data_IF_808773432861
#
_entry.id   IF_808773432861
#
_cell.length_a   1.000
_cell.length_b   1.000
_cell.length_c   1.000
_cell.angle_alpha   90.00
_cell.angle_beta   90.00
_cell.angle_gamma   90.00
#
_symmetry.space_group_name_H-M   'P 1'
#
loop_
_entity.id
_entity.type
_entity.pdbx_description
1 polymer ?
#
# COMPACT_ATOMS: atom_id res chain seq x y z
N UNK A 1 7.53 13.29 78.37
CA UNK A 1 7.50 14.24 77.24
C UNK A 1 6.48 14.00 76.53
N UNK A 2 5.44 12.79 76.41
CA UNK A 2 4.41 12.20 75.57
C UNK A 2 2.78 12.70 76.04
N UNK A 3 2.76 13.26 77.25
CA UNK A 3 1.82 13.58 77.80
C UNK A 3 0.80 14.98 77.33
N UNK A 4 2.11 16.31 76.91
CA UNK A 4 1.80 17.47 76.34
C UNK A 4 1.45 17.73 75.02
N UNK A 5 1.77 16.41 74.08
CA UNK A 5 1.65 15.89 72.67
C UNK A 5 -0.02 16.07 72.53
N UNK A 6 -0.22 14.70 73.85
CA UNK A 6 -1.50 13.63 73.57
C UNK A 6 -3.04 14.85 74.38
N UNK A 7 -2.20 16.24 74.94
CA UNK A 7 -3.18 16.98 75.35
C UNK A 7 -3.14 18.05 73.84
N UNK A 8 -2.33 18.43 73.16
CA UNK A 8 -2.51 19.03 72.35
C UNK A 8 -3.12 18.18 71.14
N UNK A 9 -3.06 17.14 70.74
CA UNK A 9 -3.67 16.78 69.65
C UNK A 9 -5.25 16.74 70.07
N UNK A 10 -5.63 16.43 71.18
CA UNK A 10 -6.82 16.24 71.93
C UNK A 10 -7.83 18.15 71.51
N UNK A 11 -7.17 18.89 72.11
CA UNK A 11 -7.96 20.26 72.22
C UNK A 11 -8.27 20.80 70.29
N UNK A 12 -6.64 20.29 69.47
CA UNK A 12 -7.37 21.02 68.03
C UNK A 12 -8.61 19.93 67.84
N UNK A 13 -8.54 18.47 67.79
CA UNK A 13 -9.88 18.18 67.66
C UNK A 13 -10.82 18.54 67.79
N UNK A 14 -10.97 18.78 69.41
CA UNK A 14 -12.22 19.07 70.10
C UNK A 14 -12.83 20.42 69.57
N UNK A 15 -11.60 21.87 69.27
CA UNK A 15 -11.56 22.42 68.37
C UNK A 15 -12.29 22.82 67.04
N UNK A 16 -11.47 22.00 66.21
CA UNK A 16 -12.73 21.14 65.04
C UNK A 16 -14.03 20.97 65.04
N UNK A 17 -14.35 19.53 65.79
CA UNK A 17 -15.95 19.52 66.42
C UNK A 17 -16.68 20.65 66.57
N UNK A 18 -16.21 21.18 67.79
CA UNK A 18 -16.94 22.58 67.83
C UNK A 18 -17.12 23.65 66.89
N UNK A 19 -16.14 23.73 66.11
CA UNK A 19 -16.15 24.52 65.01
C UNK A 19 -17.04 24.16 63.70
N UNK A 20 -17.06 22.70 63.70
CA UNK A 20 -18.27 21.68 62.75
C UNK A 20 -19.42 22.14 63.27
N UNK A 21 -19.94 22.32 64.59
CA UNK A 21 -21.09 22.12 65.68
C UNK A 21 -21.21 23.78 65.29
N UNK A 22 -20.51 24.73 65.10
CA UNK A 22 -20.84 26.36 64.86
C UNK A 22 -21.02 26.69 63.84
N UNK A 23 -21.34 25.85 62.63
CA UNK A 23 -21.05 25.55 61.29
C UNK A 23 -22.71 25.33 60.45
N UNK A 24 -23.29 26.15 59.59
CA UNK A 24 -24.76 25.13 59.39
C UNK A 24 -24.61 24.07 58.70
N UNK A 25 -25.69 23.47 58.76
CA UNK A 25 -25.42 21.87 58.03
C UNK A 25 -25.60 22.34 56.41
N UNK A 26 -24.56 21.62 55.72
CA UNK A 26 -23.64 21.38 54.69
C UNK A 26 -23.14 20.49 53.42
N UNK A 27 -22.11 20.74 53.16
CA UNK A 27 -21.55 19.89 51.62
C UNK A 27 -20.68 18.92 52.98
N UNK A 28 -20.31 19.28 54.08
CA UNK A 28 -19.25 18.42 54.82
C UNK A 28 -19.96 17.79 55.89
N UNK A 29 -21.07 18.10 56.65
CA UNK A 29 -21.74 18.16 57.37
C UNK A 29 -22.69 17.86 58.06
N UNK A 30 -23.69 16.95 58.87
CA UNK A 30 -24.61 16.44 58.78
C UNK A 30 -24.90 16.14 60.54
N UNK A 31 -25.70 16.68 61.02
CA UNK A 31 -26.24 16.90 62.33
C UNK A 31 -27.49 15.58 62.66
N UNK A 32 -27.44 14.67 63.25
CA UNK A 32 -28.70 13.94 64.07
C UNK A 32 -28.69 14.00 65.48
N UNK A 33 -29.92 14.27 66.03
CA UNK A 33 -29.93 14.27 67.35
C UNK A 33 -29.80 12.71 68.03
N UNK A 34 -30.22 11.67 67.00
CA UNK A 34 -29.65 10.39 67.74
C UNK A 34 -29.36 9.63 66.79
N UNK A 35 -28.85 7.95 66.99
CA UNK A 35 -28.84 7.09 66.28
C UNK A 35 -29.85 6.30 65.35
N UNK A 36 -30.99 6.71 65.90
CA UNK A 36 -32.41 6.00 65.47
C UNK A 36 -32.56 7.27 64.05
N UNK A 37 -32.27 8.77 63.62
CA UNK A 37 -32.33 9.30 62.95
C UNK A 37 -31.16 9.06 61.96
N UNK A 38 -30.47 8.53 61.95
CA UNK A 38 -28.72 7.80 60.94
C UNK A 38 -29.66 6.95 59.74
N UNK A 39 -29.61 7.33 58.88
CA UNK A 39 -30.83 6.56 57.31
C UNK A 39 -29.19 6.06 56.54
N UNK A 40 -29.44 4.86 56.57
CA UNK A 40 -28.44 4.46 55.20
C UNK A 40 -28.08 5.15 54.24
N UNK A 41 -29.30 6.38 53.45
CA UNK A 41 -29.11 7.62 52.72
C UNK A 41 -28.29 8.52 53.20
N UNK A 42 -27.90 8.45 54.12
CA UNK A 42 -27.20 9.95 54.47
C UNK A 42 -25.70 9.44 54.61
N UNK A 43 -25.38 7.92 54.85
CA UNK A 43 -24.01 7.35 54.33
C UNK A 43 -23.42 7.32 52.84
N UNK A 44 -24.76 6.92 52.48
CA UNK A 44 -24.69 7.28 50.51
C UNK A 44 -24.62 8.63 50.37
N UNK A 45 -25.31 9.49 50.35
CA UNK A 45 -25.03 10.70 50.02
C UNK A 45 -23.88 11.32 50.18
N UNK A 46 -23.01 11.29 51.32
CA UNK A 46 -21.68 11.53 51.77
C UNK A 46 -20.51 10.73 50.85
N UNK A 47 -20.63 9.01 50.80
CA UNK A 47 -19.57 8.43 49.72
C UNK A 47 -19.73 8.76 48.12
N UNK A 48 -21.36 9.48 47.67
CA UNK A 48 -21.50 9.87 46.24
C UNK A 48 -20.59 11.04 46.34
N UNK A 49 -20.68 11.84 47.09
CA UNK A 49 -20.06 13.08 47.07
C UNK A 49 -18.73 13.35 47.06
N UNK A 50 -18.22 14.58 46.42
CA UNK A 50 -16.70 14.55 45.64
C UNK A 50 -15.88 14.21 47.35
N UNK A 51 -15.85 14.92 48.63
CA UNK A 51 -15.63 15.44 49.56
C UNK A 51 -15.62 14.50 50.52
N UNK A 52 -16.74 13.34 50.42
CA UNK A 52 -17.15 12.75 51.53
C UNK A 52 -17.84 13.62 52.52
N UNK A 53 -18.23 13.18 53.77
CA UNK A 53 -18.06 14.24 54.96
C UNK A 53 -18.37 13.81 56.31
N UNK A 54 -18.77 14.35 57.52
CA UNK A 54 -18.72 14.00 58.62
C UNK A 54 -20.51 13.83 59.14
N UNK A 55 -20.90 13.15 59.95
CA UNK A 55 -22.04 13.00 60.57
C UNK A 55 -21.77 13.06 62.37
N UNK A 56 -22.52 13.78 62.20
CA UNK A 56 -22.40 14.10 64.58
C UNK A 56 -23.67 14.11 64.92
N UNK A 57 -23.49 12.67 65.47
CA UNK A 57 -24.95 12.12 66.42
C UNK A 57 -24.87 12.67 67.88
N UNK A 58 -26.25 12.89 68.37
CA UNK A 58 -26.02 14.11 69.55
C UNK A 58 -26.33 15.36 69.49
N UNK A 59 -26.26 15.91 68.22
CA UNK A 59 -26.28 16.81 67.77
C UNK A 59 -27.65 17.55 67.15
N UNK A 60 -28.39 18.22 67.53
CA UNK A 60 -29.75 18.95 67.06
C UNK A 60 -29.50 20.08 66.17
N UNK A 61 -30.51 20.01 65.17
CA UNK A 61 -30.57 21.65 64.42
C UNK A 61 -31.25 22.36 65.20
N UNK A 62 -30.78 23.71 65.78
CA UNK A 62 -31.02 24.77 66.37
C UNK A 62 -30.70 25.97 65.15
N UNK A 63 -31.40 27.32 66.33
CA UNK A 63 -31.27 28.66 65.69
C UNK A 63 -30.64 29.68 66.55
N UNK A 64 -29.61 29.99 66.22
CA UNK A 64 -29.08 31.19 67.08
C UNK A 64 -29.74 32.19 67.16
N UNK A 65 -29.33 33.49 67.92
CA UNK A 65 -30.03 34.71 68.27
C UNK A 65 -30.20 35.17 66.93
N UNK A 66 -29.35 35.28 66.49
CA UNK A 66 -29.67 36.05 65.01
C UNK A 66 -30.49 34.60 63.63
N UNK A 67 -30.40 34.11 63.81
CA UNK A 67 -31.45 33.04 63.43
C UNK A 67 -30.76 32.35 62.32
N UNK A 68 -29.70 32.41 62.77
CA UNK A 68 -28.44 31.48 61.67
C UNK A 68 -28.49 29.99 62.48
N UNK A 69 -29.03 29.08 61.68
CA UNK A 69 -28.83 27.80 61.45
C UNK A 69 -27.62 27.16 62.33
N UNK A 70 -27.09 26.46 63.48
CA UNK A 70 -26.36 26.25 64.38
C UNK A 70 -26.45 24.92 65.08
N UNK A 71 -25.55 23.87 65.51
CA UNK A 71 -25.76 22.92 66.05
C UNK A 71 -25.94 22.71 67.54
N UNK A 72 -26.94 21.99 68.01
CA UNK A 72 -27.00 22.26 70.02
C UNK A 72 -26.95 20.92 69.95
N UNK A 73 -25.64 20.70 71.08
CA UNK A 73 -25.34 19.45 71.76
C UNK A 73 -26.76 19.03 72.59
N UNK A 74 -26.98 17.97 71.90
CA UNK A 74 -28.06 16.85 72.67
C UNK A 74 -27.75 15.79 73.46
N UNK A 75 -26.48 15.17 73.09
CA UNK A 75 -25.77 14.29 73.94
C UNK A 75 -26.78 12.75 73.26
N UNK A 76 -26.01 11.60 73.26
CA UNK A 76 -26.36 10.18 73.02
C UNK A 76 -26.01 9.19 73.46
N UNK A 77 -26.40 8.26 73.93
CA UNK A 77 -25.49 7.00 74.51
C UNK A 77 -24.59 6.44 73.39
N UNK A 78 -23.22 6.82 73.87
CA UNK A 78 -22.24 6.22 73.29
C UNK A 78 -21.69 4.52 74.10
N UNK A 79 -22.38 3.31 72.83
CA UNK A 79 -22.38 1.98 73.30
C UNK A 79 -21.78 1.43 72.03
N UNK A 80 -21.06 -0.11 72.37
CA UNK A 80 -20.89 -0.70 71.52
C UNK A 80 -21.96 -1.11 70.60
N UNK A 81 -23.02 -1.03 71.14
CA UNK A 81 -24.36 -1.78 70.36
C UNK A 81 -24.59 -0.45 68.92
N UNK A 82 -24.30 0.93 69.85
CA UNK A 82 -24.70 2.28 68.85
C UNK A 82 -23.47 2.43 67.60
N UNK A 83 -22.44 1.62 68.09
CA UNK A 83 -21.16 1.52 67.15
C UNK A 83 -21.45 0.60 65.98
N UNK A 84 -21.92 -1.26 66.71
CA UNK A 84 -22.38 -1.71 65.95
C UNK A 84 -23.82 -1.43 64.68
N UNK A 85 -24.60 -0.75 65.23
CA UNK A 85 -25.96 -0.03 64.44
C UNK A 85 -25.02 0.59 63.30
N UNK A 86 -24.21 0.96 63.61
CA UNK A 86 -23.85 2.42 62.13
C UNK A 86 -23.38 1.31 61.41
N UNK A 87 -22.17 0.45 61.71
CA UNK A 87 -21.21 -0.60 60.97
C UNK A 87 -22.45 -1.14 60.51
N UNK A 88 -23.43 -1.51 60.75
CA UNK A 88 -24.97 -2.43 59.83
C UNK A 88 -24.97 -1.55 59.20
N UNK A 89 -25.64 -0.60 59.10
CA UNK A 89 -25.58 0.46 58.21
C UNK A 89 -25.20 0.90 57.13
N UNK A 90 -23.88 0.85 57.50
CA UNK A 90 -22.32 1.08 56.15
C UNK A 90 -22.42 -0.04 55.42
N UNK A 91 -22.61 -1.53 56.36
CA UNK A 91 -21.77 -2.54 55.69
C UNK A 91 -23.25 -3.20 54.45
N UNK A 92 -24.48 -2.53 55.05
CA UNK A 92 -26.01 -2.94 54.17
C UNK A 92 -26.04 -2.33 52.76
N UNK A 93 -24.73 -1.57 52.87
CA UNK A 93 -25.03 -0.37 51.53
C UNK A 93 -24.35 -1.37 50.16
N UNK A 94 -24.58 -0.53 49.02
CA UNK A 94 -23.46 -1.33 48.07
C UNK A 94 -22.86 -0.36 46.70
N UNK A 95 -21.79 -0.85 46.45
CA UNK A 95 -20.68 -1.21 47.61
C UNK A 95 -21.13 -1.00 49.01
N UNK A 96 -20.32 -1.56 49.94
CA UNK A 96 -20.20 -1.35 51.43
C UNK A 96 -19.31 -0.10 51.60
N UNK A 97 -19.54 0.73 52.64
CA UNK A 97 -19.13 2.10 52.73
C UNK A 97 -18.21 1.78 53.87
N UNK A 98 -17.20 2.10 53.66
CA UNK A 98 -15.98 2.15 54.85
C UNK A 98 -16.11 3.85 55.88
N UNK A 99 -16.79 3.35 57.08
CA UNK A 99 -16.84 4.32 57.80
C UNK A 99 -15.95 4.62 59.07
N UNK A 100 -15.24 5.70 59.75
CA UNK A 100 -14.67 6.21 60.79
C UNK A 100 -15.56 6.44 61.64
N UNK A 101 -15.46 5.54 62.87
CA UNK A 101 -16.41 5.81 64.09
C UNK A 101 -15.48 6.26 65.39
N UNK A 102 -15.57 7.78 65.86
CA UNK A 102 -15.09 8.53 67.13
C UNK A 102 -16.53 8.39 67.97
N UNK A 103 -16.03 8.77 68.68
CA UNK A 103 -16.85 9.49 70.03
C UNK A 103 -15.93 10.63 70.79
N UNK A 104 -16.63 11.59 71.40
CA UNK A 104 -15.90 12.88 71.88
C UNK A 104 -17.06 13.09 72.81
N UNK A 105 -16.66 13.47 74.26
CA UNK A 105 -17.67 14.06 75.14
C UNK A 105 -17.16 15.64 75.39
N UNK A 106 -18.29 16.27 74.73
CA UNK A 106 -18.31 17.87 74.94
C UNK A 106 -19.39 19.05 76.15
N UNK A 107 -19.13 19.58 77.14
CA UNK A 107 -19.81 19.97 77.92
C UNK A 107 -20.78 18.67 79.11
N UNK A 108 -20.25 17.46 79.03
CA UNK A 108 -20.64 16.50 79.93
C UNK A 108 -21.69 15.51 78.83
N UNK A 109 -21.81 15.80 77.87
CA UNK A 109 -22.63 15.67 76.64
C UNK A 109 -21.58 14.31 75.90
N UNK A 110 -21.89 13.19 75.37
CA UNK A 110 -21.40 11.95 74.75
C UNK A 110 -22.11 12.61 73.23
N UNK A 111 -21.16 12.31 72.22
CA UNK A 111 -21.71 12.58 70.94
C UNK A 111 -20.99 11.27 70.21
N UNK A 112 -21.38 10.70 68.90
CA UNK A 112 -20.57 10.05 67.46
C UNK A 112 -20.40 11.06 66.91
N UNK A 113 -18.92 11.00 66.24
CA UNK A 113 -17.90 11.48 64.93
C UNK A 113 -18.04 10.43 64.26
N UNK A 114 -19.00 10.45 62.95
CA UNK A 114 -18.91 9.57 61.96
C UNK A 114 -18.47 10.17 60.70
N UNK A 115 -17.32 9.97 59.77
CA UNK A 115 -16.12 10.58 59.26
C UNK A 115 -16.38 9.01 58.16
N UNK A 116 -16.85 9.85 56.85
CA UNK A 116 -17.43 9.02 55.41
C UNK A 116 -16.28 9.47 54.12
N UNK A 117 -15.37 8.65 54.02
CA UNK A 117 -14.75 9.39 52.85
C UNK A 117 -15.79 9.06 51.18
N UNK A 118 -14.90 10.04 50.19
CA UNK A 118 -15.65 9.83 48.94
C UNK A 118 -15.36 8.52 48.92
N UNK A 119 -16.19 8.15 48.05
CA UNK A 119 -16.34 6.53 47.58
C UNK A 119 -15.39 6.70 46.61
N UNK A 120 -14.48 5.25 46.23
CA UNK A 120 -13.72 4.91 45.02
C UNK A 120 -14.72 4.37 44.39
N UNK A 121 -15.77 3.40 44.50
CA UNK A 121 -16.88 2.59 43.57
C UNK A 121 -17.91 3.40 43.23
N UNK A 122 -18.44 4.81 43.13
CA UNK A 122 -19.52 5.24 42.68
C UNK A 122 -20.17 4.61 41.62
N UNK A 123 -21.30 4.50 41.82
CA UNK A 123 -22.05 5.09 42.63
C UNK A 123 -22.51 4.24 43.79
N UNK A 124 -22.55 4.65 45.17
CA UNK A 124 -23.02 3.63 46.15
C UNK A 124 -24.93 3.72 46.05
N UNK A 125 -25.32 3.00 46.78
CA UNK A 125 -26.94 2.81 47.08
C UNK A 125 -27.09 1.91 48.31
N UNK A 126 -28.07 1.90 49.24
CA UNK A 126 -29.11 1.95 49.82
C UNK A 126 -29.01 0.03 49.80
N UNK A 127 -29.22 -0.50 50.29
CA UNK A 127 -29.66 -1.55 50.32
C UNK A 127 -31.29 -2.19 49.36
N UNK A 128 -31.99 -0.88 49.59
CA UNK A 128 -33.30 -0.62 48.49
C UNK A 128 -33.17 -0.55 47.21
N UNK A 129 -31.90 -0.23 46.91
CA UNK A 129 -31.68 0.35 45.82
C UNK A 129 -31.72 2.07 45.48
N UNK A 130 -31.65 2.84 46.14
CA UNK A 130 -31.92 4.66 46.96
C UNK A 130 -30.49 4.83 46.89
N UNK A 131 -30.55 5.88 45.65
CA UNK A 131 -29.33 6.90 45.28
C UNK A 131 -29.34 7.69 45.69
N UNK A 132 -28.28 8.55 46.53
CA UNK A 132 -28.44 10.12 47.00
C UNK A 132 -26.59 10.32 46.74
N UNK A 133 -26.58 11.47 46.94
CA UNK A 133 -25.70 12.44 46.60
C UNK A 133 -25.84 13.75 47.44
N UNK A 134 -24.89 13.96 48.55
CA UNK A 134 -24.83 15.42 48.94
C UNK A 134 -25.14 16.45 48.42
N UNK A 135 -25.92 17.43 48.77
CA UNK A 135 -26.05 18.76 48.44
C UNK A 135 -26.11 19.66 49.04
N UNK A 136 -26.31 20.99 49.18
CA UNK A 136 -26.07 21.84 50.37
C UNK A 136 -27.36 21.59 51.02
N UNK A 137 -26.22 21.17 51.83
CA UNK A 137 -27.57 20.52 53.38
C UNK A 137 -28.18 19.80 53.07
N UNK A 138 -29.06 19.02 51.78
CA UNK A 138 -29.60 18.12 51.48
C UNK A 138 -29.72 17.09 50.85
N UNK A 139 -30.13 15.94 51.26
CA UNK A 139 -29.72 14.81 50.64
C UNK A 139 -31.06 14.31 49.31
N UNK A 140 -29.60 14.52 47.61
CA UNK A 140 -30.16 15.78 46.59
C UNK A 140 -30.70 13.52 46.16
N UNK A 141 -31.31 13.47 45.60
CA UNK A 141 -31.87 11.78 44.65
C UNK A 141 -31.04 12.15 43.12
N UNK A 142 -30.07 10.96 42.88
CA UNK A 142 -29.49 10.85 42.01
C UNK A 142 -30.18 10.71 40.55
N UNK A 143 -30.64 11.27 39.88
CA UNK A 143 -31.56 10.72 38.57
C UNK A 143 -30.72 9.88 37.64
N UNK A 144 -31.09 9.16 36.70
CA UNK A 144 -30.65 8.57 35.47
C UNK A 144 -29.53 8.96 35.56
N UNK A 145 -29.46 10.19 34.47
CA UNK A 145 -27.81 10.82 33.73
C UNK A 145 -27.18 11.34 34.40
N UNK A 146 -27.41 11.74 35.76
CA UNK A 146 -26.70 12.11 36.80
C UNK A 146 -25.81 10.74 37.44
N UNK A 147 -26.48 9.28 37.68
CA UNK A 147 -25.97 8.55 37.98
C UNK A 147 -24.95 7.97 36.90
N UNK A 148 -25.66 7.98 35.60
CA UNK A 148 -24.65 7.65 34.68
C UNK A 148 -23.57 8.96 34.20
N UNK A 149 -23.26 9.56 34.50
CA UNK A 149 -22.44 10.54 34.76
C UNK A 149 -21.02 10.12 35.97
N UNK A 150 -21.90 9.88 37.09
CA UNK A 150 -20.67 9.70 38.86
C UNK A 150 -20.68 7.98 37.92
N UNK A 151 -21.13 7.23 37.29
CA UNK A 151 -20.15 6.00 37.07
C UNK A 151 -19.26 6.03 35.62
N UNK A 152 -20.06 6.89 34.80
CA UNK A 152 -18.31 7.18 33.90
C UNK A 152 -17.46 7.67 34.47
N UNK A 153 -17.13 8.55 35.32
CA UNK A 153 -16.07 9.10 36.14
C UNK A 153 -15.34 8.32 36.96
N UNK A 154 -15.75 7.20 37.42
CA UNK A 154 -14.67 6.11 38.08
C UNK A 154 -14.67 5.58 37.22
N UNK A 155 -15.47 4.96 36.54
CA UNK A 155 -14.98 3.92 35.17
C UNK A 155 -13.79 4.40 33.95
N UNK A 156 -14.10 5.71 34.04
CA UNK A 156 -13.47 6.44 32.71
C UNK A 156 -11.60 6.33 32.91
N UNK A 157 -11.08 5.74 34.04
CA UNK A 157 -9.34 5.10 33.75
C UNK A 157 -9.45 4.03 33.18
N UNK A 158 -10.38 3.42 33.47
CA UNK A 158 -10.12 1.57 33.03
C UNK A 158 -10.41 1.62 31.82
N UNK A 159 -11.44 2.31 31.70
CA UNK A 159 -12.13 2.60 29.98
C UNK A 159 -11.11 3.31 28.94
N UNK A 160 -10.42 4.18 29.54
CA UNK A 160 -9.25 4.51 29.11
C UNK A 160 -7.90 3.90 28.69
N UNK A 161 -7.16 3.25 30.10
CA UNK A 161 -6.16 2.01 29.58
C UNK A 161 -6.57 0.92 28.97
N UNK A 162 -7.33 0.53 29.02
CA UNK A 162 -7.96 -0.85 28.13
C UNK A 162 -8.03 -0.20 26.54
N UNK A 163 -8.55 1.10 26.73
CA UNK A 163 -8.53 1.78 24.74
C UNK A 163 -7.20 1.83 24.39
N UNK A 164 -5.98 2.27 25.15
CA UNK A 164 -4.76 2.70 24.86
C UNK A 164 -4.50 1.43 24.37
N UNK A 165 -4.59 0.02 25.60
CA UNK A 165 -3.84 -1.22 25.03
C UNK A 165 -4.43 -1.71 23.66
N UNK A 166 -5.43 -1.94 23.55
CA UNK A 166 -6.29 -2.17 22.34
C UNK A 166 -5.62 -0.97 20.89
N UNK A 167 -5.86 0.05 21.27
CA UNK A 167 -4.82 1.44 20.41
C UNK A 167 -3.39 0.86 19.63
N UNK A 168 -2.60 -0.14 20.63
CA UNK A 168 -1.38 -0.21 20.43
C UNK A 168 -1.33 -1.41 19.78
N UNK A 169 -2.16 -2.10 19.97
CA UNK A 169 -2.17 -3.75 19.12
C UNK A 169 -2.51 -3.35 17.75
N UNK A 170 -3.67 -2.44 17.30
CA UNK A 170 -3.66 -1.51 16.04
C UNK A 170 -2.68 -1.15 15.44
N UNK A 171 -2.11 -0.56 16.09
CA UNK A 171 -0.97 0.20 15.62
C UNK A 171 -0.10 -0.85 15.30
N UNK A 172 0.61 -1.38 15.83
CA UNK A 172 1.28 -3.17 15.57
C UNK A 172 1.12 -3.42 14.00
N UNK A 173 -0.50 -3.70 13.71
CA UNK A 173 -1.00 -4.17 12.88
C UNK A 173 -0.78 -3.40 11.51
N UNK A 174 -0.86 -2.01 11.62
CA UNK A 174 -0.70 -0.65 10.46
C UNK A 174 0.52 -1.12 10.24
N UNK A 175 1.68 -0.91 11.21
CA UNK A 175 2.93 -1.17 10.79
C UNK A 175 3.16 -2.49 9.73
N UNK A 176 2.78 -3.42 10.41
CA UNK A 176 2.74 -4.98 9.36
C UNK A 176 1.96 -4.74 8.46
N UNK A 177 1.06 -4.25 7.98
CA UNK A 177 0.38 -4.15 6.92
C UNK A 177 1.74 -3.21 5.81
N UNK A 178 1.78 -1.62 6.61
CA UNK A 178 2.47 -1.10 5.54
C UNK A 178 3.79 -1.62 5.26
N UNK A 179 4.54 -2.86 5.99
CA UNK A 179 5.37 -3.48 5.47
C UNK A 179 5.29 -4.32 4.32
N UNK A 180 4.24 -4.77 4.31
CA UNK A 180 3.67 -6.27 3.56
C UNK A 180 3.37 -5.64 1.89
N UNK A 181 2.95 -3.99 1.91
CA UNK A 181 2.41 -3.27 0.85
C UNK A 181 3.44 -2.66 0.40
N UNK A 182 4.52 -2.08 1.17
CA UNK A 182 5.86 -1.52 0.63
C UNK A 182 6.71 -2.69 0.18
N UNK A 183 6.94 -4.25 0.67
CA UNK A 183 7.63 -5.44 0.25
C UNK A 183 7.08 -5.84 -1.72
N UNK A 184 5.34 -5.88 -1.45
CA UNK A 184 4.79 -6.29 -2.66
C UNK A 184 4.92 -5.02 -3.96
N UNK A 185 5.21 -3.95 -3.21
CA UNK A 185 5.01 -3.01 -4.85
C UNK A 185 6.82 -2.59 -5.09
N UNK A 186 7.85 -3.16 -4.38
CA UNK A 186 8.91 -3.61 -4.58
C UNK A 186 8.83 -4.98 -5.82
N UNK A 187 8.27 -5.79 -5.29
CA UNK A 187 8.22 -6.71 -6.09
C UNK A 187 7.23 -6.47 -7.73
N UNK A 188 6.13 -5.88 -7.26
CA UNK A 188 5.64 -5.27 -8.69
C UNK A 188 6.72 -4.32 -9.41
N UNK A 189 7.22 -3.33 -8.97
CA UNK A 189 8.27 -2.58 -9.37
C UNK A 189 9.78 -3.50 -10.34
N UNK A 190 10.09 -4.40 -9.51
CA UNK A 190 11.41 -5.68 -9.99
C UNK A 190 10.11 -6.43 -11.38
N UNK A 191 9.68 -6.63 -10.85
CA UNK A 191 8.40 -6.96 -12.45
C UNK A 191 8.13 -6.05 -13.72
N UNK A 192 7.98 -5.10 -13.43
CA UNK A 192 7.73 -4.00 -14.20
C UNK A 192 8.89 -3.91 -14.86
N UNK A 193 10.36 -3.57 -14.53
CA UNK A 193 11.43 -3.32 -14.81
C UNK A 193 11.82 -5.07 -15.75
N UNK A 194 11.35 -5.91 -15.45
CA UNK A 194 12.18 -6.92 -15.85
C UNK A 194 11.31 -7.15 -17.03
N UNK A 195 10.10 -6.92 -16.93
CA UNK A 195 9.28 -6.28 -18.76
C UNK A 195 9.53 -5.20 -19.18
N UNK A 196 10.21 -4.39 -18.80
CA UNK A 196 10.80 -3.00 -19.84
C UNK A 196 12.05 -3.70 -20.82
N UNK A 197 12.69 -4.47 -20.02
CA UNK A 197 13.83 -5.01 -20.47
C UNK A 197 13.15 -6.54 -21.59
N UNK A 198 12.47 -6.92 -21.22
CA UNK A 198 11.90 -7.80 -22.18
C UNK A 198 11.39 -7.44 -23.50
N UNK A 199 10.51 -6.42 -23.08
CA UNK A 199 10.00 -5.12 -24.17
C UNK A 199 11.32 -5.06 -25.22
N UNK A 200 11.90 -4.28 -24.78
CA UNK A 200 13.55 -3.72 -25.23
C UNK A 200 13.83 -4.26 -26.29
N UNK A 201 14.55 -5.94 -25.28
CA UNK A 201 14.68 -6.72 -26.68
C UNK A 201 14.00 -7.23 -27.74
N UNK A 202 12.89 -7.32 -27.18
CA UNK A 202 11.67 -7.71 -28.22
C UNK A 202 11.89 -6.71 -30.01
N UNK A 203 11.73 -5.64 -29.22
CA UNK A 203 11.83 -4.35 -30.17
C UNK A 203 13.39 -4.57 -31.03
N UNK A 204 14.09 -4.47 -30.69
CA UNK A 204 15.34 -5.13 -30.77
C UNK A 204 15.71 -5.71 -32.16
N UNK A 205 14.95 -7.49 -31.81
CA UNK A 205 15.04 -8.38 -32.49
C UNK A 205 14.16 -8.34 -33.53
N UNK A 206 13.08 -7.03 -33.52
CA UNK A 206 12.24 -6.70 -34.39
C UNK A 206 13.20 -5.52 -35.40
N UNK A 207 13.73 -4.61 -35.14
CA UNK A 207 14.39 -3.89 -35.65
C UNK A 207 16.03 -4.68 -36.57
N UNK A 208 16.58 -5.22 -35.93
CA UNK A 208 17.03 -6.31 -36.95
C UNK A 208 16.62 -7.23 -37.77
N UNK A 209 15.76 -7.86 -37.44
CA UNK A 209 14.62 -8.33 -38.47
C UNK A 209 14.19 -7.38 -39.68
N UNK A 210 13.97 -6.23 -39.31
CA UNK A 210 13.48 -5.48 -40.18
C UNK A 210 14.43 -4.88 -40.98
N UNK A 211 15.62 -4.59 -40.61
CA UNK A 211 16.98 -4.11 -41.38
C UNK A 211 17.43 -5.00 -42.12
N UNK A 212 16.95 -6.37 -41.83
CA UNK A 212 17.37 -7.62 -42.96
C UNK A 212 16.86 -7.93 -43.88
N UNK A 213 15.38 -7.74 -43.69
CA UNK A 213 14.44 -7.97 -44.69
C UNK A 213 14.53 -6.27 -45.60
N UNK A 214 14.76 -5.54 -45.74
CA UNK A 214 15.42 -3.87 -46.35
C UNK A 214 16.46 -4.44 -47.56
N UNK A 215 17.22 -5.09 -46.23
CA UNK A 215 18.72 -5.08 -46.74
C UNK A 215 18.68 -6.31 -48.22
N UNK A 216 17.46 -7.40 -47.70
CA UNK A 216 17.64 -8.64 -49.07
C UNK A 216 16.63 -7.74 -49.87
N UNK A 217 15.58 -6.88 -49.30
CA UNK A 217 14.95 -6.34 -51.12
C UNK A 217 15.69 -5.44 -51.58
N UNK A 218 16.55 -4.76 -51.28
CA UNK A 218 17.69 -3.89 -52.26
C UNK A 218 18.52 -5.00 -53.26
N UNK A 219 18.92 -5.63 -52.26
CA UNK A 219 19.58 -7.13 -52.92
C UNK A 219 18.79 -7.83 -54.47
N UNK A 220 17.37 -8.00 -54.27
CA UNK A 220 16.60 -8.65 -54.88
C UNK A 220 16.41 -7.27 -55.96
N UNK A 221 16.12 -6.21 -55.61
CA UNK A 221 16.05 -4.94 -56.57
C UNK A 221 16.87 -4.80 -57.38
N UNK A 222 18.70 -4.75 -56.93
CA UNK A 222 19.47 -5.04 -57.71
C UNK A 222 19.24 -6.41 -58.61
N UNK A 223 19.18 -7.23 -58.40
CA UNK A 223 19.60 -8.46 -59.24
C UNK A 223 18.69 -8.56 -60.18
N UNK A 224 17.17 -7.74 -59.69
CA UNK A 224 16.12 -7.56 -61.28
C UNK A 224 16.57 -6.88 -61.91
N UNK A 225 17.11 -5.70 -61.12
CA UNK A 225 17.46 -4.66 -62.74
C UNK A 225 18.94 -5.40 -63.50
N UNK A 226 19.61 -5.92 -63.15
CA UNK A 226 20.64 -6.48 -63.81
C UNK A 226 20.20 -7.77 -64.73
N UNK A 227 19.05 -8.47 -64.33
CA UNK A 227 17.98 -9.43 -65.20
C UNK A 227 17.30 -8.23 -66.22
N UNK A 228 16.91 -7.33 -65.94
CA UNK A 228 16.26 -6.68 -67.06
C UNK A 228 17.33 -6.27 -68.23
N UNK A 229 18.64 -6.17 -68.00
CA UNK A 229 19.58 -5.46 -68.73
C UNK A 229 19.81 -6.76 -69.45
N UNK A 230 20.29 -7.68 -68.52
CA UNK A 230 20.58 -8.73 -69.65
C UNK A 230 19.34 -9.08 -70.32
N UNK A 231 18.44 -9.41 -70.05
CA UNK A 231 17.36 -9.26 -71.14
C UNK A 231 17.21 -8.68 -72.45
N UNK A 232 17.21 -7.24 -72.36
CA UNK A 232 17.38 -6.25 -73.00
C UNK A 232 18.38 -6.18 -73.80
N UNK A 233 19.86 -6.66 -73.16
CA UNK A 233 20.99 -7.28 -74.58
C UNK A 233 20.67 -8.22 -75.30
N UNK A 234 19.82 -9.60 -74.52
CA UNK A 234 19.93 -10.30 -75.51
C UNK A 234 18.99 -9.96 -76.28
N UNK A 235 17.60 -9.31 -76.33
CA UNK A 235 16.81 -8.58 -77.00
C UNK A 235 17.08 -7.85 -78.41
N UNK A 236 18.50 -7.06 -77.86
CA UNK A 236 19.34 -6.34 -78.86
C UNK A 236 19.96 -7.41 -79.95
N UNK A 237 20.28 -8.15 -79.28
CA UNK A 237 21.09 -9.07 -80.23
C UNK A 237 20.66 -10.25 -81.04
N UNK A 238 19.20 -10.30 -80.94
CA UNK A 238 17.96 -11.06 -81.64
C UNK A 238 17.74 -10.26 -82.50
N UNK A 239 17.42 -9.17 -82.12
CA UNK A 239 16.80 -8.07 -83.29
C UNK A 239 17.87 -7.71 -84.74
N UNK A 240 19.40 -7.71 -84.01
CA UNK A 240 20.52 -7.72 -84.87
C UNK A 240 20.77 -8.95 -85.76
N UNK A 241 20.69 -10.11 -85.25
CA UNK A 241 20.31 -11.32 -85.72
C UNK A 241 19.14 -11.76 -87.39
N UNK A 242 18.04 -11.21 -86.48
CA UNK A 242 16.80 -10.95 -87.53
C UNK A 242 17.16 -10.31 -88.76
N UNK A 243 17.92 -8.94 -88.45
CA UNK A 243 18.19 -8.10 -89.55
C UNK A 243 18.78 -8.95 -90.25
N UNK A 244 19.73 -9.85 -90.28
CA UNK A 244 20.86 -10.59 -91.26
C UNK A 244 20.20 -11.70 -92.23
N UNK A 245 18.67 -12.53 -91.32
CA UNK A 245 17.69 -12.98 -92.24
C UNK A 245 17.85 -12.82 -93.49
N UNK A 246 17.32 -11.51 -94.03
CA UNK A 246 17.33 -10.89 -95.49
C UNK A 246 18.42 -11.26 -96.48
N UNK A 247 19.98 -10.86 -96.10
CA UNK A 247 21.47 -11.00 -96.53
C UNK A 247 21.52 -12.31 -96.38
N UNK A 248 21.11 -13.31 -95.62
CA UNK A 248 21.44 -14.73 -95.83
C UNK A 248 20.79 -15.27 -96.72
N UNK A 249 19.33 -15.50 -97.21
CA UNK A 249 18.48 -15.41 -97.86
C UNK A 249 19.02 -15.06 -99.38
N UNK A 250 19.71 -14.09 -99.61
CA UNK A 250 20.06 -13.41 -101.27
C UNK A 250 21.51 -14.37 -101.55
N UNK A 251 22.37 -14.73 -100.25
CA UNK A 251 23.42 -15.19 -100.73
C UNK A 251 23.32 -16.89 -100.76
N UNK A 252 22.08 -17.60 -100.12
CA UNK A 252 21.54 -19.29 -100.26
C UNK A 252 21.12 -19.30 -101.46
N UNK A 253 20.79 -18.37 -102.37
CA UNK A 253 20.09 -18.00 -103.54
C UNK A 253 21.64 -18.52 -104.83
N UNK A 254 22.79 -18.58 -103.98
CA UNK A 254 24.16 -18.61 -105.17
C UNK A 254 24.94 -19.78 -104.64
N UNK A 255 24.43 -20.25 -104.11
CA UNK A 255 25.46 -21.96 -103.72
C UNK A 255 24.45 -23.09 -103.32
N UNK A 256 24.61 -23.83 -104.68
CA UNK A 256 24.17 -25.36 -104.32
C UNK A 256 24.82 -26.29 -103.36
N UNK A 257 25.36 -25.90 -102.68
CA UNK A 257 26.01 -26.86 -101.42
C UNK A 257 26.01 -27.06 -100.16
N UNK A 258 24.87 -27.58 -99.19
CA UNK A 258 24.88 -27.33 -97.89
C UNK A 258 25.87 -27.24 -97.02
N UNK A 259 26.92 -27.97 -97.20
CA UNK A 259 28.11 -27.88 -96.64
C UNK A 259 28.93 -26.70 -96.55
N UNK A 260 29.01 -25.76 -97.57
CA UNK A 260 29.53 -24.63 -97.78
C UNK A 260 28.57 -23.66 -96.83
N UNK A 261 27.47 -24.02 -97.02
CA UNK A 261 26.56 -22.73 -96.15
C UNK A 261 26.94 -22.60 -94.43
N UNK A 262 26.88 -23.82 -93.81
CA UNK A 262 27.21 -23.85 -92.21
C UNK A 262 28.54 -23.51 -92.38
N UNK A 263 29.52 -23.92 -92.56
CA UNK A 263 31.01 -23.21 -92.73
C UNK A 263 31.27 -21.64 -92.95
N UNK A 264 30.29 -21.08 -93.92
CA UNK A 264 30.20 -19.50 -93.98
C UNK A 264 29.41 -18.86 -92.88
N UNK A 265 28.23 -19.32 -92.16
CA UNK A 265 27.45 -19.09 -91.11
C UNK A 265 28.16 -19.22 -89.85
N UNK A 266 28.88 -19.74 -89.79
CA UNK A 266 29.58 -20.18 -88.72
C UNK A 266 30.41 -19.63 -88.40
N UNK A 267 31.23 -18.77 -89.76
CA UNK A 267 32.63 -18.17 -89.68
C UNK A 267 31.83 -16.95 -89.16
N UNK A 268 30.70 -16.35 -90.22
CA UNK A 268 30.01 -14.94 -89.64
C UNK A 268 29.70 -14.74 -88.17
N UNK A 269 29.02 -15.90 -87.61
CA UNK A 269 28.34 -15.74 -86.12
C UNK A 269 29.78 -15.47 -85.74
N UNK A 270 30.88 -16.19 -85.59
CA UNK A 270 31.85 -16.41 -84.63
C UNK A 270 32.74 -15.12 -85.26
N UNK A 271 33.29 -14.45 -86.27
CA UNK A 271 33.41 -13.50 -86.59
C UNK A 271 32.95 -11.71 -85.77
N UNK A 272 31.82 -12.54 -85.52
CA UNK A 272 31.38 -11.31 -84.83
C UNK A 272 31.32 -11.50 -82.93
N UNK A 273 31.08 -12.77 -82.66
CA UNK A 273 31.54 -12.76 -81.44
C UNK A 273 33.03 -12.23 -80.86
N UNK A 274 33.84 -11.76 -82.29
CA UNK A 274 35.30 -11.77 -82.11
C UNK A 274 35.11 -9.86 -82.02
N UNK A 275 34.47 -8.90 -82.69
CA UNK A 275 34.17 -7.88 -82.93
C UNK A 275 33.78 -7.09 -81.73
N UNK A 276 33.59 -8.28 -80.15
CA UNK A 276 32.53 -7.78 -78.71
C UNK A 276 34.28 -7.46 -77.92
N UNK A 277 35.14 -8.18 -78.57
CA UNK A 277 36.44 -7.54 -78.31
C UNK A 277 37.23 -6.44 -78.18
N UNK A 278 37.30 -5.60 -78.02
CA UNK A 278 38.25 -4.13 -78.03
C UNK A 278 39.87 -4.60 -78.08
N UNK A 279 40.87 -4.40 -79.27
CA UNK A 279 42.27 -4.59 -79.10
C UNK A 279 42.40 -5.57 -78.90
N UNK A 280 44.02 -6.02 -77.80
CA UNK A 280 44.67 -7.56 -78.15
C UNK A 280 44.05 -8.35 -77.32
N UNK A 281 42.70 -8.18 -76.09
CA UNK A 281 41.97 -8.99 -75.71
C UNK A 281 41.49 -9.80 -76.51
N UNK A 282 42.18 -11.07 -76.20
CA UNK A 282 41.45 -12.38 -77.00
C UNK A 282 40.73 -13.30 -75.68
N UNK A 283 39.37 -13.93 -76.51
CA UNK A 283 38.38 -14.63 -75.65
C UNK A 283 39.01 -15.45 -74.58
N UNK A 284 38.74 -15.37 -73.57
CA UNK A 284 39.22 -16.35 -72.75
C UNK A 284 38.61 -17.83 -72.82
N UNK A 285 39.64 -19.33 -72.15
CA UNK A 285 39.06 -20.61 -72.60
C UNK A 285 37.36 -20.78 -72.35
N UNK A 286 36.72 -20.15 -71.24
CA UNK A 286 35.46 -20.31 -70.60
C UNK A 286 34.52 -19.35 -71.92
N UNK A 287 34.70 -18.47 -72.38
CA UNK A 287 34.36 -17.81 -73.22
C UNK A 287 34.17 -18.51 -74.77
N UNK A 288 35.56 -18.74 -75.17
CA UNK A 288 35.64 -19.85 -76.56
C UNK A 288 35.26 -20.80 -76.34
N UNK A 289 34.99 -21.30 -75.44
CA UNK A 289 33.51 -22.96 -74.92
C UNK A 289 32.11 -22.44 -75.16
N UNK A 290 31.93 -21.35 -74.51
CA UNK A 290 30.58 -21.17 -74.69
C UNK A 290 29.99 -20.76 -76.30
N UNK A 291 31.25 -19.79 -76.70
CA UNK A 291 30.94 -19.46 -78.15
C UNK A 291 31.14 -20.51 -79.35
N UNK A 292 32.01 -21.51 -79.10
CA UNK A 292 32.11 -23.15 -80.11
C UNK A 292 30.38 -23.90 -79.61
N UNK A 293 30.15 -23.82 -77.66
CA UNK A 293 28.59 -24.37 -77.99
C UNK A 293 27.32 -24.14 -78.53
N UNK A 294 27.63 -22.59 -78.81
CA UNK A 294 26.50 -22.02 -79.41
C UNK A 294 26.47 -22.55 -81.30
N UNK A 295 28.33 -22.45 -81.52
CA UNK A 295 28.00 -22.55 -82.96
C UNK A 295 27.19 -24.06 -83.03
N UNK A 296 27.73 -25.16 -82.05
CA UNK A 296 27.39 -26.53 -82.08
C UNK A 296 25.83 -26.80 -81.84
N UNK A 297 25.40 -25.66 -80.96
CA UNK A 297 24.10 -25.98 -80.77
C UNK A 297 22.72 -25.25 -82.23
N UNK A 298 23.24 -24.55 -82.61
CA UNK A 298 22.87 -23.45 -83.91
C UNK A 298 22.75 -24.98 -85.18
N UNK A 299 24.31 -25.57 -85.13
CA UNK A 299 24.60 -26.63 -85.98
C UNK A 299 24.67 -27.87 -85.74
N UNK A 300 24.06 -28.71 -85.35
CA UNK A 300 24.20 -30.18 -84.60
C UNK A 300 25.00 -30.80 -85.39
N UNK A 301 25.31 -30.60 -86.66
CA UNK A 301 25.88 -31.53 -87.73
C UNK A 301 27.07 -31.52 -87.65
N UNK A 302 27.58 -29.95 -87.80
CA UNK A 302 29.10 -29.68 -87.69
C UNK A 302 29.44 -30.59 -86.20
N UNK A 303 30.84 -31.11 -86.54
CA UNK A 303 31.55 -31.90 -86.19
C UNK A 303 32.82 -31.13 -84.97
N UNK A 304 33.02 -31.22 -83.68
CA UNK A 304 33.78 -30.38 -82.85
C UNK A 304 34.97 -30.21 -83.50
N UNK A 305 35.39 -30.89 -84.20
CA UNK A 305 37.27 -30.84 -84.90
C UNK A 305 36.55 -29.57 -85.86
N UNK A 306 35.74 -29.59 -86.81
CA UNK A 306 35.24 -28.65 -88.25
C UNK A 306 35.10 -27.31 -87.27
N UNK A 307 34.45 -26.72 -86.16
CA UNK A 307 33.81 -26.18 -85.35
C UNK A 307 35.24 -25.66 -85.18
N UNK A 308 36.28 -26.44 -84.13
CA UNK A 308 37.58 -25.70 -83.46
C UNK A 308 38.39 -25.57 -85.06
N UNK A 309 38.31 -25.58 -86.14
CA UNK A 309 38.94 -25.47 -87.20
C UNK A 309 38.61 -23.93 -87.91
N UNK A 310 37.22 -23.75 -87.88
CA UNK A 310 36.28 -22.54 -88.32
C UNK A 310 36.72 -21.49 -87.23
N UNK A 311 36.75 -22.04 -85.70
CA UNK A 311 37.26 -20.63 -84.74
C UNK A 311 38.43 -20.33 -84.48
N UNK A 312 39.31 -21.40 -85.24
CA UNK A 312 41.07 -20.84 -85.31
C UNK A 312 40.30 -19.77 -86.48
N UNK A 313 40.19 -20.47 -87.80
CA UNK A 313 40.46 -19.44 -88.54
C UNK A 313 40.05 -18.09 -88.93
N UNK A 314 38.74 -17.78 -87.79
CA UNK A 314 38.24 -16.93 -87.89
C UNK A 314 39.16 -16.16 -86.26
N UNK A 315 39.33 -16.62 -85.73
CA UNK A 315 40.39 -15.85 -84.96
C UNK A 315 41.74 -15.38 -85.06
N UNK A 316 42.45 -16.09 -86.62
CA UNK A 316 43.52 -15.48 -87.11
C UNK A 316 43.13 -14.41 -88.06
N UNK A 317 42.23 -15.11 -88.99
CA UNK A 317 41.64 -13.62 -89.52
C UNK A 317 41.49 -12.56 -88.75
N UNK A 318 40.93 -12.48 -87.37
CA UNK A 318 40.72 -11.01 -86.81
C UNK A 318 42.23 -10.78 -86.01
N UNK A 319 42.97 -11.44 -85.80
CA UNK A 319 44.63 -11.34 -85.47
C UNK A 319 45.14 -10.46 -86.77
N UNK A 320 44.53 -10.79 -87.93
CA UNK A 320 45.57 -10.22 -89.27
C UNK A 320 44.98 -8.63 -89.29
N UNK A 321 43.58 -8.53 -89.32
CA UNK A 321 42.94 -7.34 -89.37
C UNK A 321 43.01 -6.34 -88.33
N UNK A 322 43.60 -6.52 -87.17
CA UNK A 322 43.31 -5.98 -85.83
C UNK A 322 45.16 -5.75 -85.03
#
# INVERSE_FOLDING_TARGET
MNYKLKGMINLSRLDEILGMINKEEGYEVEFKESLVGLEPEDLVAFANSKLGGIILIGVKDSKDASGKQVGELAGCKVDDKGRLTILDKANSCRPPINVDISSEEIDGKDIYVINILSGEFKPYCTNKGTYRIRGDGQKKSLYPNELLSLFMETEKEKFISSFKEVSNGLEEQIIQTRHVLVDETNRLLSTFKDFEQNINKSLSDIEYSADNADSNTSSVESTVGDIEDTVNEMWKLLVSIAYLLPRIDINTRRLNNLSGYEYNFAKEILGRFFKHYQGDKLPNERASKSQKNVIKRIFPELNSGRIDEIYISVLKSYQEEN
#
